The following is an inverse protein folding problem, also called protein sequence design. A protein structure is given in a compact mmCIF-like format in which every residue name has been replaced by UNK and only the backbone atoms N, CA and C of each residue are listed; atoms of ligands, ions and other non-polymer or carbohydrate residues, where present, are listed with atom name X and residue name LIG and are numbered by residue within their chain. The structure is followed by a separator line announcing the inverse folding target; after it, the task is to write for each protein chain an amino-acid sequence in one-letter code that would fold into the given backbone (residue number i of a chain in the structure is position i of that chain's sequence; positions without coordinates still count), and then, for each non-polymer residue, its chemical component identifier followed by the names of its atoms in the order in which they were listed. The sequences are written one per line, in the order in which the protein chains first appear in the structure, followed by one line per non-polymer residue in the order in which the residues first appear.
data_IF_701481735914
#
_entry.id   IF_701481735914
#
_cell.length_a   1.000
_cell.length_b   1.000
_cell.length_c   1.000
_cell.angle_alpha   90.00
_cell.angle_beta   90.00
_cell.angle_gamma   90.00
#
_symmetry.space_group_name_H-M   'P 1'
#
loop_
_entity.id
_entity.type
_entity.pdbx_description
1 polymer ?
#
# COMPACT_ATOMS: atom_id res chain seq x y z
N UNK A 1 8.45 -8.58 -8.24
CA UNK A 1 8.14 -7.15 -8.44
C UNK A 1 8.16 -6.62 -9.66
N UNK A 2 7.19 -5.95 -9.96
CA UNK A 2 6.99 -4.92 -11.40
C UNK A 2 7.96 -4.04 -11.54
N UNK A 3 8.13 -3.35 -10.87
CA UNK A 3 8.61 -1.74 -11.00
C UNK A 3 9.81 -1.75 -10.32
N UNK A 4 10.64 -2.52 -9.96
CA UNK A 4 11.62 -3.20 -9.89
C UNK A 4 12.60 -3.71 -10.91
N UNK A 5 11.56 -4.25 -11.93
CA UNK A 5 11.92 -4.77 -13.19
C UNK A 5 12.39 -4.33 -14.30
N UNK A 6 11.26 -2.87 -14.54
CA UNK A 6 11.44 -1.65 -15.37
C UNK A 6 12.16 -1.01 -15.28
N UNK A 7 13.08 -0.88 -14.13
CA UNK A 7 14.17 -0.39 -13.30
C UNK A 7 13.87 1.21 -12.70
N UNK A 8 12.91 1.60 -12.62
CA UNK A 8 11.83 2.72 -11.86
C UNK A 8 12.72 2.34 -10.31
N UNK A 9 13.04 4.11 -9.86
CA UNK A 9 13.40 4.12 -8.47
C UNK A 9 12.11 4.29 -7.97
N UNK A 10 11.75 4.02 -6.55
CA UNK A 10 10.47 3.59 -5.65
C UNK A 10 10.71 4.60 -4.73
N UNK A 11 9.68 5.42 -4.06
CA UNK A 11 9.66 5.76 -2.41
C UNK A 11 8.67 4.82 -2.05
N UNK A 12 9.12 4.22 -0.74
CA UNK A 12 8.05 2.89 -0.44
C UNK A 12 7.21 4.41 1.05
N UNK A 13 6.27 4.50 1.50
CA UNK A 13 5.70 4.97 2.20
C UNK A 13 4.75 4.54 3.17
N UNK A 14 4.56 4.25 4.59
CA UNK A 14 3.58 3.79 5.87
C UNK A 14 3.89 4.35 6.54
N UNK A 15 3.06 4.21 7.69
CA UNK A 15 3.27 5.03 9.23
C UNK A 15 4.56 4.72 9.89
N UNK A 16 4.74 3.55 9.52
CA UNK A 16 5.34 2.48 10.67
C UNK A 16 6.03 1.72 9.93
N UNK A 17 7.37 0.51 10.11
CA UNK A 17 8.36 0.17 9.37
C UNK A 17 7.66 -1.37 9.16
N UNK A 18 6.97 -1.86 9.93
CA UNK A 18 6.12 -2.87 10.26
C UNK A 18 5.07 -2.42 11.04
N UNK A 19 3.83 -2.55 10.02
CA UNK A 19 2.47 -2.19 10.62
C UNK A 19 1.38 -3.30 11.63
N UNK A 20 2.07 -4.22 10.87
CA UNK A 20 1.04 -5.62 11.44
C UNK A 20 2.26 -6.99 12.27
N UNK A 21 1.68 -6.49 13.52
CA UNK A 21 2.60 -7.41 14.21
C UNK A 21 3.24 -8.87 14.42
N UNK A 22 3.60 -9.90 14.86
CA UNK A 22 3.53 -11.11 14.87
C UNK A 22 2.64 -11.96 14.63
N UNK A 23 1.97 -11.69 14.44
CA UNK A 23 0.43 -12.52 14.14
C UNK A 23 -0.02 -12.48 12.51
N UNK A 24 0.66 -12.01 11.40
CA UNK A 24 0.63 -12.00 10.29
C UNK A 24 2.15 -12.46 9.81
N UNK A 25 2.13 -13.99 9.67
CA UNK A 25 3.33 -14.58 9.24
C UNK A 25 4.16 -13.95 7.92
N UNK A 26 3.92 -13.58 7.17
CA UNK A 26 4.54 -13.37 5.86
C UNK A 26 4.58 -11.91 5.73
N UNK A 27 4.32 -11.25 6.02
CA UNK A 27 4.92 -9.49 5.81
C UNK A 27 5.95 -9.02 6.44
N UNK A 28 7.00 -8.95 6.10
CA UNK A 28 8.25 -8.37 6.75
C UNK A 28 8.10 -6.35 6.56
N UNK A 29 6.66 -5.85 6.38
CA UNK A 29 7.47 -4.56 6.03
C UNK A 29 7.48 -4.28 4.78
N UNK A 30 7.67 -2.60 5.44
CA UNK A 30 8.24 -1.87 4.04
C UNK A 30 9.83 -2.24 3.74
N UNK A 31 10.97 -2.66 4.76
CA UNK A 31 11.60 -2.43 4.92
C UNK A 31 12.61 -3.67 4.23
N UNK A 32 11.47 -5.39 3.91
CA UNK A 32 11.62 -6.28 3.32
C UNK A 32 11.46 -5.99 2.43
N UNK A 33 10.30 -5.29 1.72
CA UNK A 33 9.98 -4.47 0.47
C UNK A 33 11.16 -3.86 -0.57
N UNK A 34 11.87 -3.20 0.27
CA UNK A 34 13.30 -2.15 -0.06
C UNK A 34 13.87 -3.29 -0.25
N UNK A 35 14.36 -4.34 0.63
CA UNK A 35 15.57 -4.88 0.39
C UNK A 35 15.00 -6.01 -0.94
N UNK A 36 13.86 -6.59 -1.16
CA UNK A 36 13.29 -7.68 -2.71
C UNK A 36 13.80 -6.48 -3.41
N UNK A 37 13.50 -5.22 -3.60
CA UNK A 37 13.81 -4.32 -4.53
C UNK A 37 15.28 -3.77 -4.84
N UNK A 38 16.04 -4.05 -4.16
CA UNK A 38 17.47 -3.61 -4.11
C UNK A 38 17.92 -4.97 -4.78
N UNK A 39 17.78 -5.92 -3.76
CA UNK A 39 18.59 -7.18 -4.52
C UNK A 39 17.77 -7.44 -6.16
N UNK A 40 16.94 -6.99 -6.92
CA UNK A 40 16.38 -6.44 -8.04
C UNK A 40 17.50 -5.73 -9.04
N UNK A 41 18.39 -5.13 -8.28
CA UNK A 41 18.88 -3.93 -9.24
C UNK A 41 17.61 -2.51 -9.20
N UNK A 42 16.74 -2.71 -8.24
CA UNK A 42 16.13 -1.36 -8.12
C UNK A 42 16.54 -0.04 -7.25
N UNK A 43 16.27 1.19 -6.81
CA UNK A 43 16.75 2.20 -6.09
C UNK A 43 15.35 2.14 -4.99
N UNK A 44 15.20 2.65 -3.69
CA UNK A 44 14.50 2.30 -2.96
C UNK A 44 14.65 3.09 -1.91
N UNK A 45 13.45 4.51 -1.23
CA UNK A 45 13.26 5.39 -0.34
C UNK A 45 12.91 5.08 0.19
N UNK A 46 12.86 4.91 1.64
CA UNK A 46 11.64 4.52 2.73
C UNK A 46 11.29 5.62 3.23
N UNK A 47 10.19 6.07 3.58
CA UNK A 47 9.74 7.08 4.14
C UNK A 47 8.53 6.86 5.06
N UNK A 48 8.68 7.51 6.48
CA UNK A 48 7.59 7.13 7.87
C UNK A 48 6.81 8.26 7.44
N UNK A 49 5.77 8.42 7.05
CA UNK A 49 4.60 9.02 7.06
C UNK A 49 3.21 9.10 7.39
N UNK A 50 2.46 9.99 7.69
CA UNK A 50 0.89 9.49 8.01
C UNK A 50 0.26 9.97 6.89
N UNK A 51 0.44 9.46 5.76
CA UNK A 51 0.10 9.87 4.62
C UNK A 51 -2.29 10.61 3.93
N UNK A 52 -2.29 10.10 5.58
CA UNK A 52 -3.79 10.82 6.00
C UNK A 52 -3.02 12.18 6.61
N UNK A 53 -2.36 12.87 6.95
CA UNK A 53 -2.17 14.05 7.15
C UNK A 53 -1.81 15.15 6.20
N UNK A 54 -2.93 15.77 5.91
CA UNK A 54 -2.23 16.86 4.41
C UNK A 54 -1.03 17.90 5.17
N UNK A 55 -0.56 17.96 6.21
CA UNK A 55 0.59 18.32 6.61
C UNK A 55 1.62 18.23 5.77
N UNK A 56 1.53 16.64 5.88
CA UNK A 56 3.33 16.17 5.68
C UNK A 56 3.32 15.56 4.01
N UNK A 57 2.02 15.55 3.89
CA UNK A 57 1.62 14.93 1.91
C UNK A 57 2.52 15.88 1.16
N UNK A 58 2.54 16.89 1.33
CA UNK A 58 3.54 18.30 0.36
C UNK A 58 5.16 18.10 0.57
N UNK A 59 5.45 18.07 1.84
CA UNK A 59 6.75 17.25 2.15
C UNK A 59 7.13 15.59 1.76
N UNK A 60 6.08 15.37 1.61
CA UNK A 60 6.65 13.82 1.68
C UNK A 60 6.36 13.37 -0.32
N UNK A 61 5.80 14.22 -1.13
CA UNK A 61 6.11 14.33 -2.08
C UNK A 61 7.47 15.12 -3.05
N UNK A 62 7.73 16.51 -1.95
CA UNK A 62 9.28 16.80 -2.42
C UNK A 62 10.46 16.48 -2.41
N UNK A 63 10.49 15.42 -1.08
CA UNK A 63 11.49 15.26 -0.91
C UNK A 63 12.23 13.31 -1.82
N UNK A 64 11.56 13.25 -2.20
CA UNK A 64 11.81 12.24 -3.30
C UNK A 64 12.09 13.13 -4.53
N UNK A 65 12.08 13.79 -5.12
CA UNK A 65 12.16 14.91 -6.03
C UNK A 65 13.75 15.55 -5.86
N UNK A 66 14.01 15.29 -4.95
CA UNK A 66 15.53 15.71 -4.53
C UNK A 66 15.97 14.41 -4.68
N UNK A 67 16.05 13.53 -4.38
CA UNK A 67 16.47 11.94 -4.46
C UNK A 67 16.29 11.32 -6.11
N UNK A 68 15.27 11.52 -6.48
CA UNK A 68 15.43 10.51 -7.58
C UNK A 68 14.31 11.30 -8.86
N UNK A 69 14.55 12.92 -8.87
CA UNK A 69 14.07 13.59 -9.83
C UNK A 69 12.43 13.75 -9.61
N UNK A 70 11.66 13.94 -10.57
CA UNK A 70 10.47 13.94 -10.38
C UNK A 70 9.33 12.61 -10.06
N UNK A 71 8.27 13.34 -9.15
CA UNK A 71 7.49 11.44 -9.24
C UNK A 71 6.61 11.51 -10.71
N UNK A 72 6.52 10.35 -11.17
CA UNK A 72 5.91 10.20 -12.46
C UNK A 72 4.12 9.54 -12.17
N UNK A 73 4.49 8.18 -10.93
CA UNK A 73 3.78 7.64 -10.55
C UNK A 73 3.16 7.53 -9.32
N UNK A 74 2.56 7.84 -8.51
CA UNK A 74 1.98 7.92 -7.49
C UNK A 74 0.79 7.08 -7.35
N UNK A 75 1.06 6.32 -6.46
CA UNK A 75 -0.28 5.06 -6.12
C UNK A 75 -0.44 5.09 -4.90
N UNK A 76 -1.36 5.54 -4.31
CA UNK A 76 -2.03 5.36 -3.15
C UNK A 76 -2.51 4.19 -2.87
N UNK A 77 -1.99 2.99 -2.12
CA UNK A 77 -2.72 1.65 -1.96
C UNK A 77 -2.89 1.26 -0.42
N UNK A 78 -2.21 2.95 0.43
CA UNK A 78 -2.63 2.55 2.19
C UNK A 78 -4.15 2.48 2.39
N UNK A 79 -4.14 1.77 3.23
CA UNK A 79 -5.72 1.36 3.42
C UNK A 79 -5.37 1.18 5.14
N UNK A 80 -6.36 2.41 6.08
CA UNK A 80 -6.71 2.45 7.28
C UNK A 80 -7.46 1.19 7.72
N UNK A 81 -6.57 0.10 9.32
CA UNK A 81 -7.38 -0.53 9.50
C UNK A 81 -9.13 -0.40 9.80
N UNK A 82 -10.08 -1.63 9.67
CA UNK A 82 -10.91 -1.35 9.45
C UNK A 82 -11.49 -0.82 11.03
N UNK A 83 -12.04 0.23 11.00
CA UNK A 83 -13.04 0.42 12.36
C UNK A 83 -13.85 -0.02 12.92
N UNK A 84 -14.26 0.10 13.93
CA UNK A 84 -15.93 -0.77 14.30
C UNK A 84 -17.68 -0.35 13.72
N UNK A 85 -17.25 0.57 12.73
CA UNK A 85 -17.59 1.36 11.73
C UNK A 85 -18.15 0.49 10.40
N UNK A 86 -17.44 -0.25 10.29
CA UNK A 86 -16.76 -1.32 9.04
C UNK A 86 -18.42 -2.44 9.43
N UNK A 87 -19.33 -2.28 9.16
CA UNK A 87 -20.12 -3.12 8.72
C UNK A 87 -19.63 -4.06 7.90
N UNK A 88 -19.59 -5.53 7.91
CA UNK A 88 -19.42 -6.27 6.99
C UNK A 88 -21.12 -6.46 6.19
N UNK A 89 -21.00 -5.73 5.07
CA UNK A 89 -22.13 -6.16 3.92
C UNK A 89 -22.28 -7.50 3.42
N UNK A 90 -22.92 -8.61 4.21
CA UNK A 90 -23.43 -9.72 3.71
C UNK A 90 -24.62 -9.19 2.90
N UNK A 91 -25.00 -9.64 1.86
CA UNK A 91 -26.53 -9.63 1.35
C UNK A 91 -27.01 -11.31 1.63
N UNK A 92 -27.92 -11.25 2.51
CA UNK A 92 -28.43 -12.56 2.67
C UNK A 92 -29.89 -12.94 2.32
N UNK A 93 -29.82 -12.71 0.80
CA UNK A 93 -30.72 -13.75 0.27
C UNK A 93 -29.92 -14.19 -0.93
N UNK A 94 -29.76 -15.20 -1.57
CA UNK A 94 -29.43 -16.01 -2.49
C UNK A 94 -30.35 -17.07 -2.49
N UNK A 95 -31.42 -16.97 -2.77
CA UNK A 95 -32.34 -18.35 -2.93
C UNK A 95 -32.74 -18.88 -3.66
N UNK A 96 -31.41 -18.59 -4.99
CA UNK A 96 -32.04 -19.24 -6.34
C UNK A 96 -30.57 -18.95 -7.16
N UNK A 97 -29.43 -20.18 -6.37
CA UNK A 97 -28.55 -19.73 -7.91
C UNK A 97 -27.11 -21.20 -7.31
N UNK A 98 -26.87 -21.83 -7.99
CA UNK A 98 -26.13 -22.79 -7.62
C UNK A 98 -24.11 -22.24 -8.22
N UNK A 99 -23.41 -22.26 -7.85
CA UNK A 99 -21.92 -22.39 -7.47
C UNK A 99 -21.54 -20.70 -8.64
N UNK A 100 -21.06 -19.74 -8.12
CA UNK A 100 -19.83 -18.99 -8.35
C UNK A 100 -19.57 -17.68 -7.23
N UNK A 101 -18.85 -17.88 -7.07
CA UNK A 101 -18.39 -16.90 -5.68
C UNK A 101 -18.93 -14.89 -5.93
N UNK A 102 -19.80 -14.31 -4.93
CA UNK A 102 -19.58 -13.00 -5.02
C UNK A 102 -18.72 -12.13 -5.43
N UNK A 103 -19.49 -11.17 -6.36
CA UNK A 103 -17.89 -9.75 -6.39
C UNK A 103 -18.81 -8.36 -5.64
N UNK A 104 -17.82 -8.21 -4.61
CA UNK A 104 -18.66 -7.09 -3.96
C UNK A 104 -18.08 -5.64 -5.48
N UNK A 105 -19.13 -4.66 -5.28
CA UNK A 105 -19.41 -3.40 -5.79
C UNK A 105 -19.69 -2.54 -4.67
N UNK A 106 -18.84 -1.44 -4.33
CA UNK A 106 -18.86 -0.20 -3.32
C UNK A 106 -19.98 0.86 -4.36
N UNK A 107 -21.11 0.63 -3.57
CA UNK A 107 -21.51 2.55 -4.11
C UNK A 107 -21.21 3.56 -3.24
N UNK A 108 -21.56 4.32 -3.72
CA UNK A 108 -21.04 6.05 -3.26
C UNK A 108 -22.29 7.31 -2.60
#
# INVERSE_FOLDING_TARGET
MRPARDGADTVLDDIVEHPYGDGVPVWGGVTAVARDKEALGGRTRITLADGGDARVVGPMLAKPSDAFGRADAPLSNASARPGADRVLVVDPHEDARPHRSPTVRVAG
#
